data_IF_716939399531
#
_entry.id   IF_716939399531
#
_cell.length_a   1.000
_cell.length_b   1.000
_cell.length_c   1.000
_cell.angle_alpha   90.00
_cell.angle_beta   90.00
_cell.angle_gamma   90.00
#
_symmetry.space_group_name_H-M   'P 1'
#
loop_
_entity.id
_entity.type
_entity.pdbx_description
1 polymer ?
#
# COMPACT_ATOMS: atom_id res chain seq x y z
N UNK A 1 -37.07 -42.32 31.09
CA UNK A 1 -37.12 -41.11 32.17
C UNK A 1 -36.75 -39.85 31.21
N UNK A 2 -37.55 -39.46 31.30
CA UNK A 2 -37.36 -37.53 30.70
C UNK A 2 -36.59 -36.94 32.20
N UNK A 3 -35.55 -36.48 32.13
CA UNK A 3 -34.60 -35.62 33.25
C UNK A 3 -35.31 -34.58 33.42
N UNK A 4 -35.77 -34.26 34.80
CA UNK A 4 -37.10 -33.35 35.11
C UNK A 4 -35.79 -32.00 35.69
N UNK A 5 -35.10 -31.16 34.65
CA UNK A 5 -34.36 -30.00 34.60
C UNK A 5 -34.81 -29.15 35.46
N UNK A 6 -34.33 -29.12 37.10
CA UNK A 6 -34.50 -28.20 38.26
C UNK A 6 -34.21 -26.64 37.98
N UNK A 7 -34.27 -25.60 38.33
CA UNK A 7 -33.65 -24.34 37.90
C UNK A 7 -33.05 -24.65 39.49
N UNK A 8 -31.45 -23.81 39.20
CA UNK A 8 -30.62 -23.10 40.12
C UNK A 8 -31.28 -22.46 41.04
N UNK A 9 -31.13 -22.51 42.48
CA UNK A 9 -31.86 -21.36 42.88
C UNK A 9 -30.85 -20.70 43.31
N UNK A 10 -31.23 -19.22 43.94
CA UNK A 10 -29.98 -17.99 44.40
C UNK A 10 -29.33 -18.71 44.99
N UNK A 11 -29.57 -19.34 46.46
CA UNK A 11 -28.64 -19.77 47.24
C UNK A 11 -28.25 -20.93 46.86
N UNK A 12 -28.72 -21.60 45.89
CA UNK A 12 -27.56 -22.94 45.59
C UNK A 12 -26.02 -21.99 44.43
N UNK A 13 -26.51 -21.20 43.74
CA UNK A 13 -25.78 -20.14 43.05
C UNK A 13 -24.56 -19.64 43.92
N UNK A 14 -25.22 -19.04 45.21
CA UNK A 14 -24.24 -18.61 46.53
C UNK A 14 -23.00 -19.58 46.59
N UNK A 15 -24.02 -20.48 47.41
CA UNK A 15 -23.01 -21.25 47.76
C UNK A 15 -22.26 -21.88 46.81
N UNK A 16 -22.52 -22.49 45.40
CA UNK A 16 -21.84 -22.33 44.09
C UNK A 16 -20.16 -21.47 43.86
N UNK A 17 -20.69 -20.47 44.03
CA UNK A 17 -19.84 -19.40 43.96
C UNK A 17 -18.53 -19.51 45.22
N UNK A 18 -19.04 -19.13 46.34
CA UNK A 18 -17.92 -19.26 47.37
C UNK A 18 -17.54 -20.54 47.75
N UNK A 19 -17.84 -21.97 46.95
CA UNK A 19 -17.02 -23.45 46.93
C UNK A 19 -16.39 -23.23 46.02
N UNK A 20 -15.90 -22.14 44.94
CA UNK A 20 -15.57 -22.11 43.54
C UNK A 20 -14.75 -20.85 43.68
N UNK A 21 -14.50 -20.16 44.61
CA UNK A 21 -14.34 -18.40 44.86
C UNK A 21 -12.67 -18.54 44.35
N UNK A 22 -12.12 -19.56 44.94
CA UNK A 22 -10.63 -19.32 44.30
C UNK A 22 -10.27 -20.41 42.76
N UNK A 23 -10.89 -20.79 42.45
CA UNK A 23 -10.67 -21.18 41.12
C UNK A 23 -11.57 -20.41 40.08
N UNK A 24 -12.61 -19.43 40.33
CA UNK A 24 -12.92 -18.54 39.78
C UNK A 24 -12.07 -16.93 39.72
N UNK A 25 -11.63 -16.92 41.34
CA UNK A 25 -10.31 -15.81 41.01
C UNK A 25 -9.14 -16.10 40.48
N UNK A 26 -8.95 -17.27 39.97
CA UNK A 26 -7.68 -18.01 39.37
C UNK A 26 -7.85 -17.62 37.72
N UNK A 27 -9.46 -18.19 37.33
CA UNK A 27 -10.06 -18.06 35.82
C UNK A 27 -9.89 -16.38 35.27
N UNK A 28 -10.48 -15.80 36.24
CA UNK A 28 -10.97 -14.02 36.27
C UNK A 28 -9.21 -13.14 36.16
N UNK A 29 -8.25 -14.05 36.92
CA UNK A 29 -6.84 -13.42 36.68
C UNK A 29 -6.01 -14.20 35.45
N UNK A 30 -6.52 -14.85 35.10
CA UNK A 30 -6.03 -15.62 33.94
C UNK A 30 -6.77 -15.27 32.34
N UNK A 31 -8.19 -15.01 32.69
CA UNK A 31 -8.71 -13.95 31.61
C UNK A 31 -8.47 -12.54 31.27
N UNK A 32 -7.98 -12.00 32.25
CA UNK A 32 -7.15 -10.63 32.30
C UNK A 32 -5.96 -10.80 32.00
N UNK A 33 -5.13 -11.48 31.98
CA UNK A 33 -3.64 -12.01 31.49
C UNK A 33 -3.99 -12.08 29.98
N UNK A 34 -4.39 -13.12 29.72
CA UNK A 34 -4.79 -13.70 28.45
C UNK A 34 -5.74 -11.75 27.49
N UNK A 35 -6.52 -11.30 28.13
CA UNK A 35 -6.76 -9.73 27.16
C UNK A 35 -5.49 -8.98 27.63
N UNK A 36 -4.63 -8.74 28.27
CA UNK A 36 -3.69 -8.29 28.34
C UNK A 36 -2.61 -8.24 27.09
N UNK A 37 -2.29 -9.74 27.04
CA UNK A 37 -1.34 -9.85 26.59
C UNK A 37 -1.83 -10.05 24.69
N UNK A 38 -2.82 -10.13 24.62
CA UNK A 38 -3.54 -9.80 23.57
C UNK A 38 -3.59 -8.49 23.01
N UNK A 39 -4.16 -7.43 23.74
CA UNK A 39 -3.87 -6.27 23.60
C UNK A 39 -2.22 -5.76 23.48
N UNK A 40 -1.38 -6.22 24.53
CA UNK A 40 -0.15 -6.07 23.86
C UNK A 40 0.21 -6.57 22.81
N UNK A 41 0.15 -7.54 21.93
CA UNK A 41 0.69 -8.16 21.10
C UNK A 41 -0.30 -7.25 19.69
N UNK A 42 -1.41 -6.67 19.78
CA UNK A 42 -2.53 -6.08 18.90
C UNK A 42 -1.55 -4.50 18.95
N UNK A 43 -1.14 -4.11 19.80
CA UNK A 43 -0.23 -2.82 19.66
C UNK A 43 1.20 -2.72 18.96
N UNK A 44 1.89 -3.69 19.27
CA UNK A 44 2.79 -4.11 18.71
C UNK A 44 3.25 -4.60 16.63
N UNK A 45 1.98 -5.44 16.88
CA UNK A 45 1.73 -5.87 15.35
C UNK A 45 0.89 -4.78 14.52
N UNK A 46 0.66 -3.42 14.98
CA UNK A 46 -0.11 -1.98 14.80
C UNK A 46 1.36 -1.39 14.12
N UNK A 47 2.23 -1.55 15.42
CA UNK A 47 3.51 -0.83 15.24
C UNK A 47 4.46 -1.09 13.82
N UNK A 48 4.44 -2.68 13.46
CA UNK A 48 5.52 -3.43 12.82
C UNK A 48 4.77 -2.99 11.39
N UNK A 49 3.41 -2.81 11.39
CA UNK A 49 2.57 -2.35 10.31
C UNK A 49 3.31 -1.01 9.98
N UNK A 50 2.82 -0.22 10.67
CA UNK A 50 3.39 1.24 10.51
C UNK A 50 5.17 1.65 10.33
N UNK A 51 5.73 0.85 10.93
CA UNK A 51 7.24 0.71 10.61
C UNK A 51 7.26 -0.09 8.96
N UNK A 52 6.94 -0.91 8.61
CA UNK A 52 6.82 -1.83 7.38
C UNK A 52 6.55 -0.97 6.09
N UNK A 53 5.08 -0.05 6.73
CA UNK A 53 4.88 0.84 5.65
C UNK A 53 5.64 2.33 5.65
N UNK A 54 6.23 2.69 6.54
CA UNK A 54 7.65 3.78 6.65
C UNK A 54 8.74 3.31 6.22
N UNK A 55 8.74 2.10 5.76
CA UNK A 55 10.38 0.97 4.73
C UNK A 55 11.33 1.40 6.63
N UNK A 56 10.94 1.28 7.84
CA UNK A 56 12.23 1.38 8.39
C UNK A 56 12.20 0.32 9.63
N UNK A 57 11.77 -0.87 9.29
CA UNK A 57 11.83 -2.04 10.11
C UNK A 57 13.00 -2.36 10.01
N UNK A 58 13.18 -2.98 11.59
CA UNK A 58 14.80 -3.67 11.83
C UNK A 58 15.78 -1.63 12.15
N UNK A 59 15.49 -0.95 12.39
CA UNK A 59 16.18 0.45 12.65
C UNK A 59 15.56 0.94 13.68
N UNK A 60 14.53 0.59 14.14
CA UNK A 60 14.14 1.24 15.61
C UNK A 60 15.24 0.54 16.49
N UNK A 61 15.68 1.64 17.68
CA UNK A 61 16.90 1.51 18.52
C UNK A 61 17.37 0.69 18.22
N UNK A 62 18.27 -0.45 18.97
CA UNK A 62 19.27 -1.14 18.94
C UNK A 62 19.49 -2.15 17.78
N UNK A 63 18.02 -2.83 16.92
CA UNK A 63 17.62 -3.77 16.06
C UNK A 63 18.66 -3.46 14.76
N UNK A 64 19.66 -3.04 14.62
CA UNK A 64 20.23 -3.24 13.07
C UNK A 64 21.78 -3.82 14.18
N UNK A 65 21.97 -3.08 15.26
CA UNK A 65 23.47 -3.13 16.33
C UNK A 65 23.03 -5.04 16.43
N UNK A 66 22.00 -5.40 16.40
CA UNK A 66 21.43 -6.59 17.74
C UNK A 66 21.89 -7.51 16.28
N UNK A 67 21.68 -7.06 14.99
CA UNK A 67 21.24 -7.85 14.25
C UNK A 67 22.68 -8.45 13.16
N UNK A 68 23.59 -7.44 13.74
CA UNK A 68 25.29 -7.24 13.00
C UNK A 68 25.57 -8.82 14.12
N UNK A 69 25.46 -8.19 15.39
CA UNK A 69 26.00 -9.04 15.88
C UNK A 69 26.12 -10.33 16.23
N UNK A 70 24.77 -10.56 16.64
CA UNK A 70 23.85 -12.08 16.15
C UNK A 70 24.51 -12.60 15.49
N UNK A 71 24.76 -12.08 14.30
CA UNK A 71 25.70 -12.76 13.12
C UNK A 71 27.10 -12.86 12.87
N UNK A 72 27.54 -12.44 14.09
CA UNK A 72 29.01 -12.14 14.39
C UNK A 72 30.03 -13.32 15.53
N UNK A 73 29.99 -13.94 15.46
CA UNK A 73 30.71 -14.79 16.56
C UNK A 73 31.86 -14.61 16.68
N UNK A 74 33.27 -13.84 15.84
CA UNK A 74 34.40 -13.08 15.62
C UNK A 74 34.41 -11.61 16.77
N UNK A 75 33.21 -11.06 16.59
CA UNK A 75 32.97 -9.91 17.44
C UNK A 75 33.03 -10.20 18.38
N UNK A 76 31.66 -11.34 18.70
CA UNK A 76 31.39 -11.74 20.15
C UNK A 76 32.38 -11.94 20.96
N UNK A 77 33.80 -12.90 20.40
CA UNK A 77 34.54 -13.71 20.68
C UNK A 77 35.64 -12.16 21.16
N UNK A 78 35.96 -11.56 20.54
CA UNK A 78 37.01 -10.09 20.69
C UNK A 78 36.30 -9.23 21.86
N UNK A 79 34.63 -9.12 21.82
CA UNK A 79 34.43 -8.38 23.30
C UNK A 79 34.96 -9.12 25.07
N UNK A 80 35.82 -10.23 24.76
CA UNK A 80 36.08 -10.92 25.81
C UNK A 80 37.77 -10.30 26.06
N UNK A 81 38.45 -9.73 25.31
CA UNK A 81 39.42 -9.00 24.97
C UNK A 81 40.08 -8.53 26.45
N UNK A 82 38.83 -7.32 26.67
CA UNK A 82 39.42 -6.19 27.94
C UNK A 82 38.28 -5.14 27.79
N UNK A 83 38.40 -4.22 28.50
CA UNK A 83 37.50 -3.46 28.87
C UNK A 83 37.74 -1.92 27.72
N UNK A 84 38.84 -1.95 27.39
CA UNK A 84 38.83 -1.00 26.24
C UNK A 84 38.51 -1.48 24.62
N UNK A 85 38.43 -2.75 24.35
CA UNK A 85 37.50 -3.03 23.32
C UNK A 85 35.94 -3.04 23.24
N UNK A 86 35.48 -3.62 25.06
CA UNK A 86 34.55 -2.88 25.45
C UNK A 86 34.06 -1.29 25.02
N UNK A 87 34.78 -0.78 25.58
CA UNK A 87 33.99 0.62 25.08
C UNK A 87 34.38 1.56 23.83
N UNK A 88 35.41 0.76 23.09
CA UNK A 88 34.88 1.00 21.26
C UNK A 88 33.78 0.08 20.61
N UNK A 89 33.32 -0.86 21.08
CA UNK A 89 32.06 -1.24 20.86
C UNK A 89 30.71 -0.65 21.36
N UNK A 90 31.30 -0.02 22.52
CA UNK A 90 29.55 1.10 23.58
C UNK A 90 29.90 1.76 22.79
N UNK A 91 30.96 2.82 22.10
CA UNK A 91 31.10 3.97 21.24
C UNK A 91 30.23 3.90 19.92
N UNK A 92 30.61 2.56 19.13
CA UNK A 92 30.19 1.88 18.10
C UNK A 92 28.94 2.23 17.94
N UNK A 93 28.12 1.40 19.01
CA UNK A 93 26.46 1.16 19.46
C UNK A 93 25.67 2.82 19.51
N UNK A 94 26.56 3.13 19.99
CA UNK A 94 25.86 4.66 20.63
C UNK A 94 25.45 5.29 18.88
N UNK A 95 26.64 5.47 18.31
CA UNK A 95 26.89 6.16 16.98
C UNK A 95 25.90 5.84 15.65
N UNK A 96 25.53 4.41 15.85
CA UNK A 96 25.16 3.53 15.04
C UNK A 96 23.63 4.26 15.10
N UNK A 97 23.31 3.73 16.72
CA UNK A 97 22.32 4.01 17.09
C UNK A 97 21.31 5.26 16.79
N UNK A 98 22.65 6.83 17.04
CA UNK A 98 22.20 7.46 16.37
C UNK A 98 21.52 7.86 14.85
N UNK A 99 22.40 7.03 13.91
CA UNK A 99 22.03 6.95 12.67
C UNK A 99 20.92 5.68 12.39
N UNK A 100 20.67 5.22 13.05
CA UNK A 100 19.35 4.46 12.70
C UNK A 100 18.33 5.10 13.53
N UNK A 101 18.04 5.92 14.36
CA UNK A 101 17.35 6.78 14.91
C UNK A 101 16.68 7.95 13.50
N UNK A 102 17.67 8.61 13.07
CA UNK A 102 17.61 9.32 12.53
C UNK A 102 16.67 9.17 11.41
N UNK A 103 17.52 7.84 10.52
CA UNK A 103 16.66 6.84 9.39
C UNK A 103 15.15 6.58 9.70
N UNK A 104 14.62 5.88 11.28
CA UNK A 104 13.50 5.81 11.44
C UNK A 104 13.14 7.17 11.47
N UNK A 105 13.28 8.08 12.01
CA UNK A 105 12.39 8.89 12.35
C UNK A 105 11.71 9.60 10.88
N UNK A 106 12.89 10.22 9.91
CA UNK A 106 12.61 10.57 8.97
C UNK A 106 11.86 9.47 8.37
N UNK A 107 11.62 8.07 8.05
CA UNK A 107 10.87 7.41 7.35
C UNK A 107 9.42 7.51 7.76
N UNK A 108 9.38 7.95 9.01
CA UNK A 108 7.49 8.26 9.84
C UNK A 108 6.73 9.35 9.07
N UNK A 109 8.57 10.16 9.15
CA UNK A 109 7.89 11.83 8.72
C UNK A 109 7.63 11.51 7.23
N UNK A 110 8.21 10.84 6.44
CA UNK A 110 8.15 10.93 4.85
C UNK A 110 6.74 9.87 4.62
N UNK A 111 6.58 8.82 5.38
CA UNK A 111 5.26 8.39 5.88
C UNK A 111 4.03 8.83 5.71
N UNK A 112 3.95 10.05 6.47
CA UNK A 112 2.93 10.84 6.59
C UNK A 112 2.15 11.77 5.44
N UNK A 113 3.79 12.29 4.79
CA UNK A 113 3.87 13.02 3.88
C UNK A 113 3.21 12.74 2.35
N UNK A 114 3.81 11.50 1.70
CA UNK A 114 3.31 10.54 0.69
C UNK A 114 1.93 9.89 1.30
N UNK A 115 1.39 9.71 2.56
CA UNK A 115 0.22 8.96 2.54
C UNK A 115 -0.84 10.85 2.47
N UNK A 116 -0.25 12.09 2.98
CA UNK A 116 -1.09 13.32 1.82
C UNK A 116 -1.12 13.26 1.01
N UNK A 117 -0.03 13.20 0.20
CA UNK A 117 0.08 13.49 -0.84
C UNK A 117 -0.80 12.36 -2.14
N UNK A 118 -0.87 10.88 -1.79
CA UNK A 118 -2.09 9.78 -2.32
C UNK A 118 -3.29 10.85 -1.34
N UNK A 119 -3.60 11.05 -0.41
CA UNK A 119 -4.86 11.14 0.10
C UNK A 119 -5.45 12.44 -1.08
N UNK A 120 -4.80 13.17 -1.17
CA UNK A 120 -4.89 14.47 -1.84
C UNK A 120 -5.48 14.26 -3.48
N UNK A 121 -4.05 13.62 -4.00
CA UNK A 121 -4.88 13.10 -5.59
C UNK A 121 -5.99 12.35 -5.44
N UNK A 122 -6.56 11.26 -4.48
CA UNK A 122 -7.63 10.48 -4.53
C UNK A 122 -8.44 11.61 -4.33
N UNK A 123 -8.96 12.01 -3.77
CA UNK A 123 -9.62 13.10 -3.12
C UNK A 123 -10.23 14.12 -4.34
N UNK A 124 -9.50 14.39 -5.02
CA UNK A 124 -8.89 15.47 -6.00
C UNK A 124 -9.44 14.39 -7.28
N UNK A 125 -9.20 13.38 -7.72
CA UNK A 125 -9.73 12.61 -8.71
C UNK A 125 -11.29 12.06 -8.64
N UNK A 126 -11.66 11.62 -7.06
CA UNK A 126 -12.59 11.53 -7.45
C UNK A 126 -14.08 12.54 -7.48
N UNK A 127 -13.47 14.26 -6.70
CA UNK A 127 -14.45 15.07 -6.46
C UNK A 127 -14.56 15.46 -8.66
N UNK A 128 -13.08 15.10 -9.22
CA UNK A 128 -13.36 15.32 -10.59
C UNK A 128 -14.32 14.46 -11.71
N UNK A 129 -14.33 12.99 -10.96
CA UNK A 129 -14.90 11.82 -11.76
C UNK A 129 -16.53 12.49 -11.45
N UNK A 130 -16.97 12.55 -9.97
CA UNK A 130 -18.42 13.20 -9.75
C UNK A 130 -18.72 13.97 -10.49
N UNK A 131 -18.28 15.12 -10.56
CA UNK A 131 -18.69 16.25 -11.17
C UNK A 131 -18.60 15.76 -12.91
N UNK A 132 -17.59 15.58 -13.54
CA UNK A 132 -17.99 14.57 -14.97
C UNK A 132 -19.20 13.71 -15.32
N UNK A 133 -19.93 12.88 -14.04
CA UNK A 133 -20.99 12.20 -14.42
C UNK A 133 -22.26 12.55 -13.73
N UNK A 134 -21.96 13.73 -13.17
CA UNK A 134 -23.25 14.61 -12.82
C UNK A 134 -23.38 15.90 -14.06
N UNK A 135 -22.79 15.84 -14.92
CA UNK A 135 -22.73 16.80 -16.22
C UNK A 135 -23.01 15.66 -17.68
N UNK A 136 -22.53 14.24 -17.43
CA UNK A 136 -23.40 13.25 -18.36
C UNK A 136 -24.58 12.70 -18.13
N UNK A 137 -24.90 12.72 -16.77
CA UNK A 137 -26.34 12.25 -15.94
C UNK A 137 -27.08 13.18 -16.64
N UNK A 138 -26.45 14.58 -16.52
CA UNK A 138 -27.96 15.94 -16.85
C UNK A 138 -28.10 15.75 -18.33
N UNK A 139 -26.75 14.99 -19.07
CA UNK A 139 -27.02 15.21 -20.72
C UNK A 139 -27.86 13.93 -20.95
N UNK A 140 -28.12 12.64 -20.11
CA UNK A 140 -29.08 11.77 -20.51
C UNK A 140 -30.36 12.13 -20.37
N UNK A 141 -30.51 12.79 -18.99
CA UNK A 141 -32.22 12.50 -19.12
C UNK A 141 -32.75 13.79 -19.39
N UNK A 142 -31.93 14.75 -20.21
CA UNK A 142 -32.17 15.62 -21.39
C UNK A 142 -32.85 14.88 -22.22
N UNK A 143 -31.94 13.65 -22.57
CA UNK A 143 -32.58 12.82 -23.98
C UNK A 143 -33.07 12.11 -23.93
N UNK A 144 -33.24 11.46 -22.86
CA UNK A 144 -34.66 10.58 -22.41
C UNK A 144 -35.49 11.30 -22.37
N UNK A 145 -35.71 12.48 -22.14
CA UNK A 145 -36.88 13.41 -21.89
C UNK A 145 -37.37 13.77 -23.45
N UNK A 146 -36.42 14.24 -24.55
CA UNK A 146 -36.68 14.68 -25.58
C UNK A 146 -37.27 13.21 -26.35
N UNK A 147 -36.43 11.84 -26.50
CA UNK A 147 -37.21 10.79 -26.75
C UNK A 147 -38.16 10.63 -26.22
N UNK A 148 -39.07 10.68 -25.33
CA UNK A 148 -39.88 10.63 -24.77
C UNK A 148 -41.20 11.70 -25.32
N UNK A 149 -40.93 12.81 -25.66
CA UNK A 149 -41.68 13.66 -26.60
C UNK A 149 -42.00 13.00 -27.84
N UNK A 150 -40.54 12.64 -28.23
CA UNK A 150 -40.53 12.07 -30.00
C UNK A 150 -41.90 10.86 -30.17
N UNK A 151 -41.56 9.78 -29.29
CA UNK A 151 -42.11 8.88 -29.41
C UNK A 151 -43.88 9.08 -29.34
N UNK A 152 -44.06 10.42 -28.27
CA UNK A 152 -45.89 10.56 -28.21
C UNK A 152 -46.24 11.34 -29.34
N UNK A 153 -45.02 12.26 -30.10
CA UNK A 153 -45.50 12.81 -31.48
C UNK A 153 -45.41 11.66 -32.40
N UNK A 154 -44.95 10.81 -32.79
CA UNK A 154 -45.12 9.53 -33.50
C UNK A 154 -46.19 8.83 -33.41
N UNK A 155 -46.63 8.37 -32.00
CA UNK A 155 -48.05 7.65 -31.32
C UNK A 155 -49.06 8.75 -32.23
N UNK A 156 -48.99 9.75 -32.33
CA UNK A 156 -49.90 11.08 -32.53
C UNK A 156 -50.16 11.11 -33.67
N UNK A 157 -48.94 11.08 -34.40
CA UNK A 157 -48.97 11.41 -36.05
C UNK A 157 -49.53 9.94 -36.37
N UNK A 158 -48.99 8.81 -36.38
CA UNK A 158 -49.67 7.47 -36.18
C UNK A 158 -50.93 7.20 -36.02
N UNK A 159 -51.98 7.62 -35.37
CA UNK A 159 -53.20 7.55 -34.47
C UNK A 159 -53.82 8.84 -36.01
N UNK A 160 -53.42 9.96 -36.13
CA UNK A 160 -53.92 10.37 -36.77
C UNK A 160 -53.65 10.12 -38.59
N UNK A 161 -53.04 9.75 -39.44
CA UNK A 161 -52.28 9.30 -40.39
C UNK A 161 -53.34 8.01 -40.62
N UNK A 162 -53.87 7.04 -39.73
CA UNK A 162 -54.15 5.88 -40.18
C UNK A 162 -55.79 5.87 -39.62
N UNK A 163 -56.44 7.31 -39.45
CA UNK A 163 -57.18 7.98 -39.70
C UNK A 163 -58.21 8.69 -41.03
N UNK A 164 -56.85 9.03 -41.70
CA UNK A 164 -56.64 9.82 -43.22
C UNK A 164 -56.60 8.83 -44.18
N UNK A 165 -57.47 8.62 -45.35
CA UNK A 165 -57.34 8.06 -46.11
C UNK A 165 -56.83 8.28 -47.07
N UNK A 166 -55.68 9.44 -46.95
CA UNK A 166 -54.92 10.12 -48.12
C UNK A 166 -53.30 9.53 -47.70
N UNK A 167 -53.22 9.25 -49.32
CA UNK A 167 -51.32 9.58 -49.58
C UNK A 167 -50.36 8.87 -48.62
N UNK A 168 -49.98 7.54 -49.06
CA UNK A 168 -48.86 6.44 -48.45
C UNK A 168 -47.82 7.07 -48.53
N UNK A 169 -48.02 8.41 -49.42
CA UNK A 169 -46.22 8.77 -49.60
C UNK A 169 -46.08 9.78 -48.39
N UNK A 170 -46.74 10.73 -47.75
CA UNK A 170 -46.70 11.66 -47.22
C UNK A 170 -46.77 10.84 -45.96
N UNK A 171 -47.63 9.89 -45.70
CA UNK A 171 -47.30 9.46 -44.79
C UNK A 171 -45.90 8.78 -44.00
N UNK A 172 -44.96 8.68 -45.23
CA UNK A 172 -43.63 7.38 -45.10
C UNK A 172 -42.80 8.72 -45.16
N UNK A 173 -42.72 9.89 -45.41
CA UNK A 173 -42.47 11.10 -45.41
C UNK A 173 -41.81 11.50 -43.82
N UNK A 174 -43.15 11.78 -43.31
CA UNK A 174 -43.06 12.22 -41.85
C UNK A 174 -42.53 11.30 -40.76
N UNK A 175 -42.90 10.35 -40.80
CA UNK A 175 -41.98 8.64 -40.33
C UNK A 175 -40.82 9.21 -40.25
N UNK A 176 -39.53 8.74 -41.25
CA UNK A 176 -38.65 9.28 -42.03
C UNK A 176 -38.09 10.58 -41.40
N UNK A 177 -38.81 11.54 -41.35
CA UNK A 177 -38.22 13.20 -40.77
C UNK A 177 -37.85 13.08 -39.56
N UNK A 178 -38.91 12.29 -38.62
CA UNK A 178 -38.42 12.13 -37.20
C UNK A 178 -37.44 11.11 -36.53
N UNK A 179 -37.51 9.90 -37.81
CA UNK A 179 -36.21 8.96 -37.45
C UNK A 179 -34.98 9.55 -37.77
N UNK A 180 -34.66 10.60 -38.73
CA UNK A 180 -33.83 11.51 -39.14
C UNK A 180 -33.35 12.46 -38.10
N UNK A 181 -34.49 12.72 -37.80
CA UNK A 181 -33.92 13.50 -36.36
C UNK A 181 -33.51 13.15 -34.68
N UNK A 182 -34.17 11.63 -34.93
CA UNK A 182 -33.82 11.19 -33.42
C UNK A 182 -32.24 10.75 -33.78
N UNK A 183 -32.05 10.07 -35.33
CA UNK A 183 -30.74 9.56 -35.43
C UNK A 183 -29.56 10.59 -35.17
N UNK A 184 -30.05 12.41 -35.59
CA UNK A 184 -29.56 13.39 -35.48
C UNK A 184 -29.17 13.50 -33.93
N UNK A 185 -30.03 13.48 -32.98
CA UNK A 185 -30.10 13.74 -31.54
C UNK A 185 -29.16 12.36 -31.12
N UNK A 186 -29.30 11.13 -31.44
CA UNK A 186 -28.33 10.69 -30.87
C UNK A 186 -27.14 10.32 -30.94
N UNK A 187 -26.75 11.21 -32.08
CA UNK A 187 -25.67 11.49 -32.71
C UNK A 187 -24.61 12.68 -32.06
N UNK A 188 -25.45 13.75 -31.43
CA UNK A 188 -24.76 15.09 -31.06
C UNK A 188 -25.08 14.28 -29.64
N UNK A 189 -25.90 13.75 -28.39
CA UNK A 189 -25.48 13.41 -27.61
C UNK A 189 -24.18 12.02 -27.27
N UNK A 190 -24.06 11.51 -28.29
CA UNK A 190 -22.97 10.29 -28.57
C UNK A 190 -21.92 11.18 -29.01
N UNK A 191 -21.70 12.56 -29.37
CA UNK A 191 -20.46 13.30 -29.47
C UNK A 191 -20.39 14.08 -27.93
N UNK A 192 -21.00 14.78 -27.25
CA UNK A 192 -21.41 15.30 -26.05
C UNK A 192 -20.48 14.49 -24.91
N UNK A 193 -21.35 12.99 -25.04
CA UNK A 193 -20.59 12.00 -23.92
C UNK A 193 -19.45 11.56 -24.42
N UNK A 194 -18.82 11.44 -25.33
CA UNK A 194 -17.52 10.92 -26.05
C UNK A 194 -17.04 12.21 -25.53
N UNK A 195 -17.23 13.06 -25.62
CA UNK A 195 -16.11 14.85 -25.60
C UNK A 195 -15.81 15.17 -24.12
N UNK A 196 -16.94 15.18 -23.59
CA UNK A 196 -16.92 14.82 -21.78
C UNK A 196 -16.15 14.18 -21.30
N UNK A 197 -16.06 12.68 -21.32
CA UNK A 197 -14.92 11.79 -21.10
C UNK A 197 -13.75 11.99 -21.68
N UNK A 198 -13.76 11.89 -22.80
CA UNK A 198 -12.20 12.43 -23.31
C UNK A 198 -11.60 13.88 -22.63
N UNK A 199 -12.18 14.83 -22.38
CA UNK A 199 -11.58 15.53 -21.39
C UNK A 199 -11.53 15.38 -20.08
N UNK A 200 -12.26 14.89 -19.32
CA UNK A 200 -11.97 14.18 -18.09
C UNK A 200 -10.98 13.33 -17.89
N UNK A 201 -11.00 12.19 -19.00
CA UNK A 201 -9.80 11.42 -19.18
C UNK A 201 -8.43 12.08 -19.13
N UNK A 202 -8.22 12.89 -19.99
CA UNK A 202 -6.88 14.01 -20.22
C UNK A 202 -6.99 14.92 -19.01
N UNK A 203 -7.55 15.45 -18.23
CA UNK A 203 -7.65 15.88 -16.98
C UNK A 203 -6.43 15.34 -16.24
N UNK A 204 -7.80 13.98 -16.21
CA UNK A 204 -7.45 13.30 -14.86
C UNK A 204 -5.50 12.62 -15.32
N UNK A 205 -5.40 12.63 -16.29
CA UNK A 205 -3.83 12.04 -16.57
C UNK A 205 -3.06 13.00 -16.64
N UNK A 206 -3.61 14.54 -16.57
CA UNK A 206 -2.41 15.40 -16.17
C UNK A 206 -2.26 15.76 -15.45
N UNK A 207 -3.32 15.36 -14.20
CA UNK A 207 -3.41 15.31 -12.56
C UNK A 207 -2.76 14.23 -12.48
N UNK A 208 -2.63 12.91 -12.75
CA UNK A 208 -1.51 12.04 -12.59
C UNK A 208 -0.73 12.16 -12.65
N UNK A 209 0.01 12.54 -13.84
CA UNK A 209 1.21 13.11 -14.08
C UNK A 209 2.28 13.97 -13.28
N UNK A 210 1.57 14.79 -12.30
CA UNK A 210 2.13 15.29 -11.23
C UNK A 210 2.44 15.26 -9.91
N UNK A 211 0.98 14.15 -9.71
CA UNK A 211 1.32 13.79 -8.74
C UNK A 211 2.40 12.70 -8.75
N UNK A 212 2.48 11.67 -10.18
CA UNK A 212 3.42 11.05 -10.31
C UNK A 212 4.61 11.99 -10.05
N UNK A 213 5.24 12.68 -10.84
CA UNK A 213 6.27 13.87 -10.43
C UNK A 213 6.61 13.75 -8.97
N UNK A 214 5.89 14.39 -8.06
CA UNK A 214 5.56 14.93 -6.28
C UNK A 214 6.01 13.54 -5.80
N UNK A 215 5.81 12.91 -6.30
CA UNK A 215 5.43 11.30 -5.15
C UNK A 215 6.89 11.18 -5.66
N UNK A 216 7.43 11.10 -6.80
CA UNK A 216 8.42 9.89 -6.99
C UNK A 216 9.86 11.11 -6.96
N UNK A 217 9.52 12.62 -6.65
CA UNK A 217 10.64 13.38 -5.96
C UNK A 217 10.82 13.17 -4.40
N UNK A 218 8.93 13.03 -3.87
CA UNK A 218 9.09 12.52 -2.29
C UNK A 218 10.65 11.38 -2.25
N UNK A 219 9.92 10.16 -2.93
CA UNK A 219 10.78 8.92 -2.91
C UNK A 219 12.11 8.67 -3.20
N UNK A 220 12.93 9.49 -3.95
CA UNK A 220 13.98 9.68 -4.55
C UNK A 220 14.62 10.73 -2.99
N UNK A 221 13.76 11.49 -2.63
CA UNK A 221 14.75 12.66 -1.64
C UNK A 221 14.26 11.55 -0.33
N UNK A 222 13.80 10.75 -0.05
CA UNK A 222 13.76 9.76 0.72
C UNK A 222 15.39 8.61 0.44
N UNK A 223 15.22 8.36 -0.31
CA UNK A 223 16.18 7.40 -0.72
C UNK A 223 17.41 7.80 -0.43
N UNK A 224 17.93 9.22 -1.22
CA UNK A 224 19.17 9.81 -1.08
C UNK A 224 19.04 10.05 0.50
N UNK A 225 18.35 9.99 1.28
CA UNK A 225 19.23 11.11 2.77
C UNK A 225 18.94 9.58 3.17
N UNK A 226 18.10 8.34 2.88
CA UNK A 226 18.88 6.86 3.65
C UNK A 226 20.45 6.66 3.26
N UNK A 227 20.68 6.56 1.90
CA UNK A 227 21.81 6.46 1.79
C UNK A 227 22.88 7.10 2.06
N UNK A 228 22.40 8.52 2.06
CA UNK A 228 23.80 8.93 3.00
C UNK A 228 23.83 8.63 4.47
N UNK A 229 23.12 7.98 5.43
CA UNK A 229 23.36 7.52 6.79
C UNK A 229 23.97 5.81 6.89
N UNK A 230 23.40 5.27 5.80
CA UNK A 230 23.90 3.99 5.43
C UNK A 230 25.28 4.57 4.85
N UNK A 231 26.14 4.78 4.41
CA UNK A 231 27.33 5.64 4.12
C UNK A 231 27.99 5.73 5.52
N UNK A 232 27.22 6.82 6.57
CA UNK A 232 27.66 6.58 7.95
C UNK A 232 27.67 5.86 8.57
N UNK A 233 26.98 4.75 8.45
CA UNK A 233 27.13 3.42 9.23
C UNK A 233 27.94 2.63 8.04
N UNK A 234 28.30 2.39 7.07
CA UNK A 234 29.63 1.96 6.86
C UNK A 234 31.10 2.37 7.39
N UNK A 235 31.46 4.07 7.20
CA UNK A 235 32.25 4.47 7.71
C UNK A 235 32.91 3.96 9.22
N UNK A 236 31.52 3.95 10.28
CA UNK A 236 31.57 4.01 11.58
C UNK A 236 32.49 2.36 11.73
N UNK A 237 31.16 1.67 11.14
CA UNK A 237 32.03 0.23 10.62
C UNK A 237 33.58 -0.45 10.62
N UNK A 238 33.85 0.89 9.37
CA UNK A 238 35.33 0.46 9.33
C UNK A 238 36.24 1.18 10.05
N UNK A 239 35.61 2.30 11.30
CA UNK A 239 36.12 2.49 12.10
C UNK A 239 36.93 1.63 13.24
N UNK A 240 35.34 0.83 13.85
CA UNK A 240 34.93 -0.10 14.39
C UNK A 240 36.52 -1.12 14.58
N UNK A 241 36.60 -1.44 12.94
CA UNK A 241 36.99 -2.94 12.40
C UNK A 241 38.63 -2.57 12.67
N UNK A 242 39.54 -1.36 12.49
CA UNK A 242 40.41 -0.96 12.75
C UNK A 242 40.89 -0.47 14.17
N UNK A 243 39.88 0.03 15.04
CA UNK A 243 40.63 0.18 15.97
C UNK A 243 40.25 -1.48 16.60
N UNK A 244 39.26 -2.31 16.41
CA UNK A 244 39.30 -3.83 17.19
C UNK A 244 40.62 -4.63 16.52
N UNK A 245 41.38 -4.15 15.61
CA UNK A 245 42.49 -4.84 14.92
C UNK A 245 43.53 -4.21 15.46
N UNK A 246 43.93 -3.57 15.58
CA UNK A 246 44.88 -2.74 16.32
C UNK A 246 44.72 -2.98 17.83
N UNK A 247 43.53 -3.08 18.53
CA UNK A 247 43.54 -3.54 20.30
C UNK A 247 43.61 -5.17 19.92
N UNK A 248 43.13 -5.79 19.38
CA UNK A 248 43.42 -7.76 19.23
C UNK A 248 44.97 -8.09 19.14
N UNK A 249 45.60 -6.87 18.21
CA UNK A 249 46.71 -6.92 17.85
C UNK A 249 48.09 -6.75 18.75
N UNK A 250 47.19 -5.55 19.71
CA UNK A 250 47.96 -5.34 20.97
C UNK A 250 47.94 -6.40 21.93
N UNK A 251 46.56 -6.99 22.34
CA UNK A 251 46.51 -7.89 23.31
C UNK A 251 47.39 -9.22 22.76
N UNK A 252 47.20 -9.88 21.73
CA UNK A 252 47.81 -11.15 21.50
C UNK A 252 49.59 -10.91 21.32
N UNK A 253 49.87 -9.59 21.39
CA UNK A 253 51.03 -9.21 21.61
C UNK A 253 51.35 -9.61 23.01
N UNK A 254 50.73 -9.12 24.27
CA UNK A 254 50.89 -8.73 25.62
C UNK A 254 51.09 -10.55 25.55
N UNK A 255 50.04 -11.20 25.51
CA UNK A 255 49.84 -12.57 25.69
C UNK A 255 51.25 -13.14 25.20
N UNK A 256 52.05 -13.30 23.85
CA UNK A 256 53.13 -13.56 23.37
C UNK A 256 54.03 -13.22 24.31
N UNK A 257 54.42 -11.81 24.81
CA UNK A 257 55.72 -11.27 25.61
C UNK A 257 55.47 -12.52 26.78
N UNK A 258 54.25 -12.31 27.29
CA UNK A 258 54.30 -12.44 28.89
C UNK A 258 54.08 -14.25 29.29
N UNK A 259 54.10 -14.96 28.19
CA UNK A 259 54.32 -16.54 27.38
C UNK A 259 52.98 -16.80 28.19
N UNK A 260 52.03 -16.55 28.07
CA UNK A 260 50.67 -16.97 28.86
C UNK A 260 50.08 -18.37 27.94
N UNK A 261 49.39 -19.11 28.47
CA UNK A 261 49.16 -20.49 28.21
C UNK A 261 47.29 -20.05 27.51
N UNK A 262 47.19 -19.70 26.64
CA UNK A 262 46.03 -19.84 25.66
C UNK A 262 44.60 -20.80 26.26
N UNK A 263 45.33 -21.79 26.98
CA UNK A 263 44.08 -22.47 28.04
C UNK A 263 43.50 -21.42 28.92
N UNK A 264 43.79 -20.80 29.82
CA UNK A 264 43.52 -19.65 30.84
C UNK A 264 42.43 -18.54 29.64
N UNK A 265 42.13 -18.50 28.82
CA UNK A 265 41.32 -17.59 27.54
C UNK A 265 39.97 -18.44 27.74
N UNK A 266 39.29 -17.19 27.39
CA UNK A 266 37.70 -17.77 27.59
C UNK A 266 37.75 -18.81 26.24
N UNK A 267 36.85 -20.21 26.14
CA UNK A 267 37.31 -20.55 25.09
C UNK A 267 36.79 -20.42 23.70
N UNK A 268 35.55 -19.59 23.47
CA UNK A 268 35.70 -18.79 22.18
C UNK A 268 36.74 -17.35 22.17
N UNK A 269 37.12 -17.03 22.64
CA UNK A 269 38.04 -16.84 22.43
C UNK A 269 39.98 -17.05 22.10
N UNK A 270 39.88 -18.08 22.22
CA UNK A 270 41.37 -18.90 22.41
C UNK A 270 41.25 -19.03 20.54
N UNK A 271 40.43 -19.13 19.73
CA UNK A 271 40.67 -19.80 18.25
C UNK A 271 40.96 -18.69 17.71
N UNK A 272 40.29 -17.49 18.25
CA UNK A 272 41.21 -15.79 17.39
C UNK A 272 42.48 -15.27 18.10
N UNK A 273 42.80 -15.67 18.94
CA UNK A 273 43.93 -15.10 19.50
C UNK A 273 45.13 -16.18 19.50
N UNK A 274 44.77 -17.50 18.68
CA UNK A 274 46.20 -18.62 18.44
C UNK A 274 47.21 -17.78 17.94
N UNK A 275 47.32 -16.91 16.66
CA UNK A 275 48.23 -15.96 15.95
C UNK A 275 47.72 -15.10 15.35
N UNK A 276 49.03 -14.19 14.67
CA UNK A 276 48.37 -13.11 13.78
C UNK A 276 47.24 -13.46 12.88
N UNK A 277 47.45 -14.08 12.14
CA UNK A 277 46.92 -14.92 11.28
C UNK A 277 45.42 -14.74 11.35
N UNK A 278 45.27 -15.76 12.87
CA UNK A 278 43.44 -15.69 13.35
C UNK A 278 43.01 -14.52 13.47
N UNK A 279 43.67 -13.78 14.31
CA UNK A 279 43.49 -11.99 14.61
C UNK A 279 42.45 -11.34 13.61
N UNK A 280 43.79 -11.28 12.52
CA UNK A 280 43.43 -10.53 11.40
C UNK A 280 42.06 -11.02 10.26
N UNK A 281 41.73 -12.82 10.77
CA UNK A 281 41.11 -13.17 9.47
C UNK A 281 39.65 -13.45 10.49
N UNK A 282 39.90 -13.04 11.66
CA UNK A 282 38.47 -12.82 13.07
C UNK A 282 37.90 -11.45 12.24
N UNK A 283 39.21 -10.53 12.39
CA UNK A 283 38.10 -8.66 12.16
C UNK A 283 37.80 -8.41 10.99
N UNK A 284 38.72 -8.98 10.05
CA UNK A 284 37.74 -9.17 8.67
C UNK A 284 36.26 -9.75 8.53
N UNK A 285 36.25 -10.95 9.03
CA UNK A 285 35.12 -11.95 9.45
C UNK A 285 34.03 -11.20 10.00
N UNK A 286 34.67 -10.63 11.16
CA UNK A 286 33.24 -9.52 11.99
C UNK A 286 33.32 -8.24 10.87
N UNK A 287 34.04 -7.77 10.18
CA UNK A 287 33.55 -6.40 9.48
C UNK A 287 32.98 -6.94 7.95
N UNK A 288 33.01 -7.53 7.56
CA UNK A 288 32.21 -8.28 6.33
C UNK A 288 31.18 -8.66 6.76
N UNK A 289 30.69 -9.54 7.71
CA UNK A 289 29.49 -9.53 8.02
C UNK A 289 28.63 -8.74 8.51
N UNK A 290 29.24 -7.29 9.48
CA UNK A 290 28.58 -6.44 9.58
C UNK A 290 28.21 -5.19 8.65
N UNK A 291 29.28 -5.08 8.13
CA UNK A 291 28.34 -4.94 5.97
C UNK A 291 27.67 -5.05 5.27
N UNK A 292 28.05 -6.64 5.29
CA UNK A 292 26.35 -7.37 4.91
C UNK A 292 25.30 -7.02 4.96
N UNK A 293 25.45 -6.84 6.97
CA UNK A 293 23.86 -7.14 7.49
C UNK A 293 23.44 -5.17 7.00
N UNK A 294 24.08 -4.45 7.21
CA UNK A 294 24.34 -2.77 6.90
C UNK A 294 23.73 -3.02 5.21
N UNK A 295 24.06 -2.93 4.22
CA UNK A 295 23.86 -3.61 2.79
C UNK A 295 22.71 -4.51 2.63
N UNK A 296 21.93 -5.08 3.16
CA UNK A 296 20.87 -6.05 2.88
C UNK A 296 19.90 -5.08 3.67
N UNK A 297 20.33 -4.23 4.60
CA UNK A 297 19.24 -3.57 5.19
C UNK A 297 18.52 -2.45 4.37
N UNK A 298 19.46 -1.73 3.97
CA UNK A 298 19.68 -0.60 2.80
C UNK A 298 18.91 -0.76 1.48
N UNK A 299 19.18 -1.90 0.99
CA UNK A 299 18.37 -3.11 -0.10
C UNK A 299 17.36 -3.19 0.20
N UNK A 300 17.10 -3.34 0.96
CA UNK A 300 15.78 -4.17 1.82
C UNK A 300 14.76 -2.44 1.66
N UNK A 301 15.51 -1.44 2.31
CA UNK A 301 14.43 -0.07 2.37
C UNK A 301 14.58 0.24 0.71
N UNK A 302 15.26 0.35 0.05
CA UNK A 302 15.40 0.85 -1.26
C UNK A 302 14.74 0.10 -2.47
N UNK A 303 14.44 -1.22 -2.72
CA UNK A 303 13.63 -2.32 -3.12
C UNK A 303 12.22 -2.07 -3.03
N UNK A 304 12.05 -1.58 -1.93
CA UNK A 304 10.84 -1.56 -1.11
C UNK A 304 10.32 -0.58 -1.61
N UNK A 305 10.18 0.96 -1.29
CA UNK A 305 10.06 2.19 -1.49
C UNK A 305 9.94 1.98 -3.05
N UNK A 306 10.57 1.64 -3.69
CA UNK A 306 10.83 2.06 -5.44
C UNK A 306 9.49 1.03 -5.43
N UNK A 307 9.59 -0.54 -5.30
CA UNK A 307 8.26 -1.32 -5.80
C UNK A 307 6.98 -0.83 -5.36
N UNK A 308 7.23 -0.48 -4.13
CA UNK A 308 5.61 0.62 -3.94
C UNK A 308 5.21 1.45 -4.51
N UNK A 309 6.19 2.27 -5.20
CA UNK A 309 6.10 3.52 -6.05
C UNK A 309 5.46 3.03 -7.56
N UNK A 310 6.55 2.67 -8.11
CA UNK A 310 6.38 1.68 -9.24
C UNK A 310 4.66 0.95 -9.00
N UNK A 311 4.32 0.10 -8.33
CA UNK A 311 2.86 -0.61 -8.11
C UNK A 311 2.11 1.06 -8.04
N UNK A 312 1.96 1.43 -7.10
CA UNK A 312 0.92 2.53 -7.05
C UNK A 312 0.80 2.74 -8.46
N UNK A 313 1.75 3.72 -9.04
CA UNK A 313 1.64 4.10 -10.05
C UNK A 313 1.03 3.88 -11.21
N UNK A 314 1.38 2.02 -11.54
CA UNK A 314 0.90 1.49 -12.56
C UNK A 314 -0.51 1.04 -12.11
N UNK A 315 -0.82 1.03 -10.67
CA UNK A 315 -2.07 0.64 -10.86
C UNK A 315 -3.53 1.97 -10.88
N UNK A 316 -2.52 3.10 -10.61
CA UNK A 316 -3.55 3.69 -11.21
C UNK A 316 -3.80 4.45 -12.53
N UNK A 317 -2.72 4.00 -13.25
CA UNK A 317 -2.75 4.19 -14.83
C UNK A 317 -3.45 2.85 -15.66
N UNK A 318 -3.30 1.64 -14.58
CA UNK A 318 -4.59 0.68 -15.36
C UNK A 318 -6.15 0.87 -14.75
N UNK A 319 -6.21 1.76 -14.08
CA UNK A 319 -7.57 2.00 -13.68
C UNK A 319 -8.04 2.94 -14.29
N UNK A 320 -7.18 3.91 -14.48
CA UNK A 320 -7.81 5.14 -15.27
C UNK A 320 -7.85 4.71 -16.86
N UNK A 321 -7.38 3.60 -17.78
CA UNK A 321 -7.29 3.38 -18.78
C UNK A 321 -8.67 2.21 -18.83
N UNK A 322 -8.70 1.34 -17.53
CA UNK A 322 -9.97 0.68 -17.42
C UNK A 322 -10.95 1.13 -17.39
N UNK A 323 -11.29 2.73 -16.73
CA UNK A 323 -12.49 3.56 -16.28
C UNK A 323 -12.91 4.30 -18.18
N UNK A 324 -12.14 4.87 -18.45
CA UNK A 324 -12.15 4.88 -19.70
C UNK A 324 -12.76 4.35 -20.68
N UNK A 325 -11.76 3.46 -20.66
CA UNK A 325 -12.75 2.02 -21.85
C UNK A 325 -13.86 1.70 -21.81
N UNK A 326 -14.41 1.11 -20.53
CA UNK A 326 -15.64 0.85 -19.94
C UNK A 326 -16.58 2.18 -19.67
N UNK A 327 -16.64 3.02 -19.86
CA UNK A 327 -16.73 4.55 -19.94
C UNK A 327 -17.46 4.70 -21.34
N UNK A 328 -16.24 4.93 -22.36
CA UNK A 328 -16.39 4.81 -23.90
C UNK A 328 -17.56 3.84 -24.22
N UNK A 329 -16.90 2.57 -23.93
CA UNK A 329 -18.52 1.15 -24.42
C UNK A 329 -19.53 1.20 -23.82
N UNK A 330 -19.70 1.79 -22.70
CA UNK A 330 -21.25 2.23 -21.72
C UNK A 330 -21.84 3.20 -22.91
N UNK A 331 -21.28 4.40 -23.26
CA UNK A 331 -21.80 5.43 -24.34
C UNK A 331 -21.99 4.87 -25.56
N UNK A 332 -21.49 4.27 -25.59
CA UNK A 332 -21.33 3.86 -27.40
C UNK A 332 -22.31 2.82 -27.34
N UNK A 333 -22.52 1.66 -26.53
CA UNK A 333 -23.47 0.58 -26.69
C UNK A 333 -24.83 1.26 -25.87
N UNK A 334 -24.82 2.12 -25.15
CA UNK A 334 -26.62 2.95 -24.65
C UNK A 334 -26.74 3.32 -26.13
N UNK A 335 -26.03 4.19 -26.61
CA UNK A 335 -26.65 4.99 -27.73
C UNK A 335 -27.16 4.07 -29.16
N UNK A 336 -26.30 3.00 -29.55
CA UNK A 336 -26.13 1.88 -30.52
C UNK A 336 -27.83 1.35 -29.99
N UNK A 337 -27.85 1.25 -28.51
CA UNK A 337 -29.32 0.55 -28.49
C UNK A 337 -30.48 1.60 -28.56
N UNK A 338 -30.13 2.76 -28.72
CA UNK A 338 -30.92 3.73 -28.40
C UNK A 338 -31.83 3.86 -30.30
N UNK A 339 -30.39 3.96 -31.34
CA UNK A 339 -30.35 4.30 -32.59
C UNK A 339 -31.36 2.90 -33.05
N UNK A 340 -31.42 1.68 -32.62
CA UNK A 340 -31.94 0.56 -32.53
C UNK A 340 -33.81 0.82 -32.37
N UNK A 341 -33.46 1.39 -31.27
CA UNK A 341 -35.31 0.87 -30.79
C UNK A 341 -36.17 2.16 -32.01
N UNK A 342 -35.47 3.41 -32.03
CA UNK A 342 -36.16 4.04 -33.41
C UNK A 342 -36.19 3.44 -34.28
N UNK A 343 -35.10 2.83 -34.92
CA UNK A 343 -35.44 2.13 -36.05
C UNK A 343 -36.50 0.69 -36.02
N UNK A 344 -36.54 0.20 -35.16
CA UNK A 344 -37.17 -1.09 -34.89
C UNK A 344 -38.92 -0.26 -34.72
N UNK A 345 -39.08 0.71 -34.06
CA UNK A 345 -40.09 1.68 -34.26
C UNK A 345 -40.68 2.06 -35.55
N UNK A 346 -39.85 2.42 -36.66
CA UNK A 346 -40.31 3.05 -38.07
C UNK A 346 -40.98 1.19 -38.55
N UNK A 347 -39.94 0.19 -38.71
CA UNK A 347 -40.12 -0.67 -39.08
C UNK A 347 -42.00 -1.31 -38.88
N UNK A 348 -41.87 -1.49 -37.53
CA UNK A 348 -43.24 -1.62 -36.83
C UNK A 348 -44.44 -0.92 -37.55
N UNK A 349 -44.20 0.57 -37.87
CA UNK A 349 -45.45 0.96 -38.61
C UNK A 349 -45.39 1.15 -40.01
N UNK A 350 -44.39 0.87 -40.64
CA UNK A 350 -44.15 0.36 -41.62
C UNK A 350 -45.27 -0.89 -42.39
N UNK A 351 -44.81 -2.10 -41.36
CA UNK A 351 -45.65 -3.10 -41.33
C UNK A 351 -46.67 -3.15 -41.36
N UNK A 352 -47.33 -2.28 -39.98
CA UNK A 352 -48.80 -2.10 -39.62
C UNK A 352 -49.12 -1.63 -41.17
N UNK A 353 -48.55 -0.49 -41.47
CA UNK A 353 -49.04 0.22 -42.95
C UNK A 353 -49.59 -0.58 -44.56
N UNK A 354 -48.48 -1.84 -44.23
CA UNK A 354 -48.83 -2.86 -45.22
C UNK A 354 -50.03 -3.57 -44.82
N UNK A 355 -50.36 -3.84 -43.63
CA UNK A 355 -51.39 -4.76 -43.51
C UNK A 355 -52.70 -4.24 -43.44
N UNK A 356 -52.90 -2.62 -42.98
CA UNK A 356 -53.74 -2.06 -43.44
C UNK A 356 -54.65 -1.38 -44.51
#
# INVERSE_FOLDING_TARGET
>A
EFYEYKKVTEEERDMGRETNLKELELLEREEARVVKEAELAKVEADKEELYSRAFVEGLDKDQLYEAMFNSDPSGQAMLLIGDEVQEVFRIFQEEIGKATTEIFNIGLEQLKLRELEVQMFQEGTQDAIMKGRAKQRLILETFLASKAVMFVEMDDLWEVMAKQTSDESMRRHSIDEKVERATAMCTVVKQELLGLELTLSEQLKEVFAQFERNLGDMVNTFIETAQGYFTIMRELETVLSEQLGDLASRYLTQLTIRNEDLSNLPPSLRPVMMDKEAVNQAVASSHDTHLQTIDNREDQLMSRIRTWYQKLCNDYEQEETARFRGRVNEIVTFLEMQMREFERYQVNIDDEMLMG
#
